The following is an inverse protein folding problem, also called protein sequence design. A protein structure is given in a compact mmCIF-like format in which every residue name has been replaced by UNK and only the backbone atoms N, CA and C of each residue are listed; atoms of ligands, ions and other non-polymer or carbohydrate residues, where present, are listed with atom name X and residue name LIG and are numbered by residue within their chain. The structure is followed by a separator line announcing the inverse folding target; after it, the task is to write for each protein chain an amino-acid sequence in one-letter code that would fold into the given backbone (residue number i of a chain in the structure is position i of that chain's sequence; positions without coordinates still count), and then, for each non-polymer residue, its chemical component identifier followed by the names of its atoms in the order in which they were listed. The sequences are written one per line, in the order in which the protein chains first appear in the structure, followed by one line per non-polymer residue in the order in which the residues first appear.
data_IF_126152291979
#
_entry.id   IF_126152291979
#
_cell.length_a   1.000
_cell.length_b   1.000
_cell.length_c   1.000
_cell.angle_alpha   90.00
_cell.angle_beta   90.00
_cell.angle_gamma   90.00
#
_symmetry.space_group_name_H-M   'P 1'
#
loop_
_entity.id
_entity.type
_entity.pdbx_description
1 polymer ?
#
# COMPACT_ATOMS: atom_id res chain seq x y z
N UNK A 1 -18.95 13.86 -19.08
CA UNK A 1 -18.02 13.07 -18.04
C UNK A 1 -17.11 13.50 -17.19
N UNK A 2 -17.21 14.02 -15.95
CA UNK A 2 -15.83 14.35 -15.30
C UNK A 2 -14.81 13.06 -14.82
N UNK A 3 -14.79 12.50 -15.43
CA UNK A 3 -13.88 11.10 -15.09
C UNK A 3 -12.60 12.11 -14.32
N UNK A 4 -11.96 12.03 -13.60
CA UNK A 4 -10.43 12.21 -12.97
C UNK A 4 -9.63 11.21 -13.50
N UNK A 5 -8.74 11.36 -14.48
CA UNK A 5 -8.17 10.04 -14.77
C UNK A 5 -7.09 9.79 -13.59
N UNK A 6 -7.06 8.19 -13.96
CA UNK A 6 -6.41 7.31 -12.45
C UNK A 6 -4.95 8.03 -12.93
N UNK A 7 -4.61 8.70 -11.24
CA UNK A 7 -3.38 9.26 -11.11
C UNK A 7 -2.00 8.19 -11.70
N UNK A 8 -1.16 8.87 -11.55
CA UNK A 8 -0.13 7.66 -11.99
C UNK A 8 0.16 7.27 -11.07
N UNK A 9 0.05 7.23 -9.49
CA UNK A 9 0.90 6.48 -8.71
C UNK A 9 -0.33 4.88 -8.47
N UNK A 10 -2.05 5.29 -8.70
CA UNK A 10 -3.33 4.12 -8.67
C UNK A 10 -2.74 3.34 -10.07
N UNK A 11 -2.13 4.21 -11.07
CA UNK A 11 -2.33 3.30 -12.33
C UNK A 11 -0.59 2.14 -11.78
N UNK A 12 0.35 3.01 -11.15
CA UNK A 12 0.93 1.86 -10.94
C UNK A 12 1.14 0.94 -9.74
N UNK A 13 -0.24 1.28 -9.11
CA UNK A 13 -0.72 0.19 -8.22
C UNK A 13 -0.40 -1.33 -8.63
N UNK A 14 -0.55 -1.74 -9.39
CA UNK A 14 -0.34 -3.06 -10.50
C UNK A 14 1.35 -3.72 -10.05
N UNK A 15 2.28 -2.75 -10.10
CA UNK A 15 3.43 -3.19 -9.80
C UNK A 15 4.01 -3.57 -8.52
N UNK A 16 4.98 -4.18 -8.37
CA UNK A 16 5.41 -5.38 -7.34
C UNK A 16 6.37 -3.81 -6.32
N UNK A 17 6.31 -3.62 -5.56
CA UNK A 17 6.93 -2.79 -4.23
C UNK A 17 8.57 -3.42 -4.28
N UNK A 18 9.85 -2.40 -5.27
CA UNK A 18 11.11 -2.92 -4.79
C UNK A 18 11.41 -2.45 -3.62
N UNK A 19 11.68 -2.87 -2.29
CA UNK A 19 12.65 -2.62 -1.12
C UNK A 19 13.98 -2.99 -1.54
N UNK A 20 14.75 -2.41 -1.39
CA UNK A 20 16.23 -2.21 -1.63
C UNK A 20 16.83 -2.70 -0.17
N UNK A 21 17.90 -4.06 0.02
CA UNK A 21 17.91 -4.02 1.60
C UNK A 21 18.82 -3.09 2.36
N UNK A 22 19.78 -2.12 1.39
CA UNK A 22 20.80 -1.14 1.76
C UNK A 22 20.31 -0.24 2.30
N UNK A 23 19.18 0.28 2.47
CA UNK A 23 18.45 1.52 2.41
C UNK A 23 18.26 1.88 4.12
N UNK A 24 18.50 3.44 4.30
CA UNK A 24 18.73 4.33 5.47
C UNK A 24 17.82 4.18 6.52
N UNK A 25 17.27 4.34 7.66
CA UNK A 25 16.09 4.15 8.66
C UNK A 25 15.50 4.84 8.30
N UNK A 26 15.66 6.09 7.74
CA UNK A 26 14.93 6.64 7.67
C UNK A 26 13.73 7.02 6.01
N UNK A 27 14.36 5.94 5.75
CA UNK A 27 13.48 5.60 4.23
C UNK A 27 12.62 5.60 4.35
N UNK A 28 11.36 6.11 3.08
CA UNK A 28 9.86 5.97 3.19
C UNK A 28 9.93 5.03 1.71
N UNK A 29 8.61 3.85 1.91
CA UNK A 29 8.20 3.25 1.20
C UNK A 29 6.98 3.99 0.84
N UNK A 30 6.52 3.83 -0.48
CA UNK A 30 5.24 4.11 -0.97
C UNK A 30 5.01 2.82 -1.56
N UNK A 31 3.44 2.27 -1.03
CA UNK A 31 3.04 1.88 -1.67
C UNK A 31 1.21 1.61 -1.41
N UNK A 32 0.92 1.18 -2.90
CA UNK A 32 -0.52 1.19 -3.40
C UNK A 32 -1.01 -0.32 -3.51
N UNK A 33 -1.90 0.11 -2.54
CA UNK A 33 -3.10 -1.74 -2.25
C UNK A 33 -4.48 -0.86 -3.71
N UNK A 34 -4.93 -2.26 -3.89
CA UNK A 34 -6.44 -1.69 -4.62
C UNK A 34 -7.15 -2.91 -4.16
N UNK A 35 -8.51 -2.60 -4.16
CA UNK A 35 -9.70 -3.81 -4.08
C UNK A 35 -10.81 -3.28 -5.17
N UNK A 36 -11.86 -4.06 -5.54
CA UNK A 36 -13.00 -3.70 -5.94
C UNK A 36 -14.18 -3.13 -4.86
N UNK A 37 -14.97 -2.17 -5.52
CA UNK A 37 -15.78 -1.25 -4.86
C UNK A 37 -16.84 -2.25 -4.28
N UNK A 38 -17.20 -2.67 -3.39
CA UNK A 38 -18.22 -2.88 -2.49
C UNK A 38 -19.16 -1.78 -2.40
N UNK A 39 -20.01 -1.44 -3.10
CA UNK A 39 -21.06 -0.56 -3.12
C UNK A 39 -21.94 -0.28 -1.71
N UNK A 40 -22.63 -0.98 -1.02
CA UNK A 40 -22.98 -1.52 0.75
C UNK A 40 -22.31 -0.99 1.42
N UNK A 41 -20.65 -1.05 0.73
CA UNK A 41 -19.78 -0.96 2.12
C UNK A 41 -18.52 -0.29 1.26
N UNK A 42 -18.07 0.78 1.77
CA UNK A 42 -17.20 1.81 0.44
C UNK A 42 -15.99 1.55 2.08
N UNK A 43 -15.96 1.71 3.12
CA UNK A 43 -15.43 1.57 4.30
C UNK A 43 -14.55 0.04 4.12
N UNK A 44 -15.27 -1.05 3.88
CA UNK A 44 -14.35 -2.35 3.73
C UNK A 44 -13.74 -2.14 2.63
N UNK A 45 -14.15 -1.86 1.58
CA UNK A 45 -13.76 -1.48 0.31
C UNK A 45 -11.97 -0.76 0.55
N UNK A 46 -12.11 0.22 1.06
CA UNK A 46 -10.65 0.87 1.48
C UNK A 46 -9.89 0.52 2.56
N UNK A 47 -10.90 -0.42 3.02
CA UNK A 47 -9.48 -1.03 4.48
C UNK A 47 -9.24 -2.34 3.58
N UNK A 48 -9.99 -3.23 2.70
CA UNK A 48 -9.36 -4.05 1.96
C UNK A 48 -7.96 -3.39 1.07
N UNK A 49 -8.35 -2.81 0.24
CA UNK A 49 -7.23 -2.32 -0.65
C UNK A 49 -5.73 -1.64 0.53
N UNK A 50 -6.55 -0.81 1.69
CA UNK A 50 -5.48 -1.00 2.63
C UNK A 50 -4.42 -2.25 3.12
N UNK A 51 -5.19 -3.11 3.72
CA UNK A 51 -4.86 -4.12 3.97
C UNK A 51 -3.45 -5.23 2.59
N UNK A 52 -4.24 -4.54 1.18
CA UNK A 52 -3.60 -5.15 0.35
C UNK A 52 -2.37 -4.93 -0.24
N UNK A 53 -2.44 -3.14 0.32
CA UNK A 53 -0.57 -2.51 0.13
C UNK A 53 0.35 -2.69 1.14
N UNK A 54 -0.21 -3.21 1.86
CA UNK A 54 0.73 -3.67 3.62
C UNK A 54 1.18 -5.32 2.96
N UNK A 55 0.27 -5.82 2.32
CA UNK A 55 0.68 -7.35 1.76
C UNK A 55 1.98 -7.67 1.08
N UNK A 56 1.66 -6.68 -0.36
CA UNK A 56 2.97 -6.45 -1.10
C UNK A 56 4.31 -5.55 -0.26
N UNK A 57 3.99 -4.91 0.85
CA UNK A 57 5.08 -4.42 1.78
C UNK A 57 5.79 -5.92 2.04
N UNK A 58 4.97 -7.18 2.90
CA UNK A 58 5.41 -8.04 3.30
C UNK A 58 6.12 -9.28 2.11
N UNK A 59 5.65 -9.23 1.26
CA UNK A 59 6.01 -10.40 0.04
C UNK A 59 7.30 -9.40 -0.58
N UNK A 60 7.33 -8.06 -0.59
CA UNK A 60 8.81 -7.76 -1.23
C UNK A 60 9.91 -7.93 -0.01
N UNK A 61 9.82 -8.67 1.27
CA UNK A 61 10.75 -8.48 1.91
C UNK A 61 10.77 -10.41 2.32
N UNK A 62 10.46 -11.19 1.29
CA UNK A 62 10.75 -12.46 1.05
C UNK A 62 11.26 -13.00 2.31
N UNK A 63 10.19 -13.20 2.93
CA UNK A 63 10.31 -14.32 3.89
C UNK A 63 10.41 -14.43 5.12
N UNK A 64 11.28 -12.98 5.03
CA UNK A 64 11.99 -12.11 6.85
C UNK A 64 10.20 -12.44 7.63
N UNK A 65 10.28 -12.33 9.09
CA UNK A 65 9.05 -12.17 9.34
C UNK A 65 9.17 -10.68 10.17
N UNK A 66 8.37 -9.77 9.36
CA UNK A 66 8.59 -8.44 9.46
C UNK A 66 6.94 -7.97 10.25
N UNK A 67 7.26 -7.22 11.12
CA UNK A 67 6.20 -6.35 11.67
C UNK A 67 6.27 -4.67 11.26
N UNK A 68 4.93 -3.90 10.94
CA UNK A 68 4.66 -3.26 10.60
C UNK A 68 4.05 -2.36 11.35
N UNK A 69 4.72 -1.49 12.17
CA UNK A 69 4.32 -0.76 13.51
C UNK A 69 3.19 -0.02 13.17
N UNK A 70 3.67 1.17 11.83
CA UNK A 70 3.38 2.33 12.22
C UNK A 70 2.88 2.30 10.36
N UNK A 71 1.64 2.96 9.63
CA UNK A 71 1.88 3.24 8.10
C UNK A 71 0.85 5.02 8.20
N UNK A 72 1.24 5.52 7.17
CA UNK A 72 0.63 7.05 7.13
C UNK A 72 -0.20 6.73 5.31
N UNK A 73 -1.31 7.18 5.59
CA UNK A 73 -2.25 7.24 4.65
C UNK A 73 -1.75 8.58 4.00
N UNK A 74 -1.33 8.66 2.77
CA UNK A 74 -1.04 9.86 2.06
C UNK A 74 -1.93 10.20 0.64
N UNK A 75 -2.84 9.20 0.11
CA UNK A 75 -3.93 9.13 -0.53
C UNK A 75 -5.04 8.31 -1.00
N UNK A 76 -6.25 8.49 -1.22
CA UNK A 76 -6.72 7.64 -1.84
C UNK A 76 -7.64 7.83 -3.12
N UNK A 77 -7.73 7.11 -4.35
CA UNK A 77 -8.88 7.70 -4.88
C UNK A 77 -9.79 6.25 -5.36
N UNK A 78 -11.10 6.92 -5.35
CA UNK A 78 -12.18 6.05 -6.11
C UNK A 78 -12.29 5.81 -7.33
N UNK A 79 -12.10 4.88 -8.09
CA UNK A 79 -12.34 5.04 -9.87
C UNK A 79 -14.06 4.29 -9.69
N UNK A 80 -14.69 3.43 -10.94
CA UNK A 80 -15.70 3.61 -11.08
C UNK A 80 -15.85 1.89 -10.66
N UNK A 81 -14.75 1.05 -10.32
CA UNK A 81 -15.07 -0.24 -10.19
C UNK A 81 -13.80 -0.33 -9.10
N UNK A 82 -12.73 -0.10 -8.97
CA UNK A 82 -12.00 0.07 -7.78
C UNK A 82 -11.75 0.92 -6.85
N UNK A 83 -11.21 0.60 -5.49
CA UNK A 83 -10.79 1.61 -4.52
C UNK A 83 -9.11 1.56 -4.67
N UNK A 84 -8.56 2.74 -4.31
CA UNK A 84 -6.67 2.70 -4.59
C UNK A 84 -6.48 3.04 -2.90
N UNK A 85 -5.82 2.79 -2.00
CA UNK A 85 -4.92 3.58 -0.94
C UNK A 85 -3.68 3.10 -1.15
N UNK A 86 -2.56 4.46 -1.27
CA UNK A 86 -1.31 4.58 -0.75
C UNK A 86 -0.99 5.19 0.40
N UNK A 87 0.00 4.15 0.67
CA UNK A 87 0.31 4.49 2.18
C UNK A 87 1.73 4.52 1.58
N UNK A 88 2.37 5.22 2.93
CA UNK A 88 3.47 5.63 3.25
C UNK A 88 4.14 4.85 4.41
N UNK A 89 5.55 4.16 4.25
CA UNK A 89 6.11 3.46 5.60
C UNK A 89 7.52 3.77 5.64
N UNK A 90 7.72 4.04 6.74
CA UNK A 90 9.25 5.02 7.09
C UNK A 90 9.79 3.46 7.76
N UNK A 91 10.99 3.05 6.99
CA UNK A 91 11.92 2.14 7.83
C UNK A 91 11.59 1.56 9.28
N UNK A 92 12.42 2.55 9.35
CA UNK A 92 12.03 3.15 11.37
C UNK A 92 10.77 1.95 11.57
N UNK A 93 9.91 1.94 11.31
CA UNK A 93 8.64 0.86 11.67
C UNK A 93 8.41 -0.06 11.24
N UNK A 94 9.62 -0.65 10.40
CA UNK A 94 9.94 -2.08 10.30
C UNK A 94 10.25 -2.47 11.07
N UNK A 95 10.02 -3.78 11.31
CA UNK A 95 10.77 -4.56 12.60
C UNK A 95 10.97 -5.49 11.92
N UNK A 96 12.18 -6.35 12.03
CA UNK A 96 12.52 -7.34 11.81
C UNK A 96 12.43 -8.21 12.99
N UNK A 97 11.47 -9.55 12.90
CA UNK A 97 11.24 -10.61 13.99
C UNK A 97 12.37 -10.90 13.72
N UNK A 98 13.37 -11.65 14.66
CA UNK A 98 13.89 -12.50 14.97
C UNK A 98 13.05 -14.16 15.95
N UNK A 99 13.19 -15.04 15.22
CA UNK A 99 12.79 -16.18 16.07
C UNK A 99 13.55 -15.96 17.51
#
# INVERSE_FOLDING_TARGET
MWGKSLPKWAKDCSKEVQIEKTQAKDEKILVCGMSDILLSDMDYSLSSARQNALEKVMEAFKGDKIEIKASELEATFIDTDKVYVLLKITKKHIALMNE
#
